data_IF_680985799775
#
_entry.id   IF_680985799775
#
_cell.length_a   1.000
_cell.length_b   1.000
_cell.length_c   1.000
_cell.angle_alpha   90.00
_cell.angle_beta   90.00
_cell.angle_gamma   90.00
#
_symmetry.space_group_name_H-M   'P 1'
#
loop_
_entity.id
_entity.type
_entity.pdbx_description
1 polymer ?
#
# COMPACT_ATOMS: atom_id res chain seq x y z
N UNK A 1 19.67 -6.49 -10.68
CA UNK A 1 18.67 -5.51 -9.43
C UNK A 1 19.10 -4.78 -9.15
N UNK A 2 18.57 -3.55 -8.53
CA UNK A 2 19.21 -2.44 -7.74
C UNK A 2 19.14 -2.74 -6.15
N UNK A 3 20.45 -2.78 -5.43
CA UNK A 3 20.55 -3.35 -4.22
C UNK A 3 19.20 -3.41 -3.51
N UNK A 4 18.35 -1.81 -3.29
CA UNK A 4 17.35 -1.49 -2.50
C UNK A 4 15.97 -2.58 -2.37
N UNK A 5 15.94 -3.15 -3.66
CA UNK A 5 14.62 -4.61 -3.24
C UNK A 5 15.01 -5.36 -2.80
N UNK A 6 16.06 -5.81 -2.11
CA UNK A 6 16.51 -7.19 -1.67
C UNK A 6 15.64 -7.23 -0.05
N UNK A 7 15.55 -5.82 0.43
CA UNK A 7 14.77 -5.62 1.71
C UNK A 7 13.95 -5.35 1.82
N UNK A 8 12.85 -5.33 0.93
CA UNK A 8 11.16 -5.31 0.61
C UNK A 8 10.70 -6.73 0.39
N UNK A 9 9.27 -6.16 0.82
CA UNK A 9 8.13 -7.88 0.31
C UNK A 9 6.95 -6.82 0.01
N UNK A 10 6.26 -7.32 -1.64
CA UNK A 10 5.24 -6.76 -1.64
C UNK A 10 4.39 -7.19 -1.08
N UNK A 11 3.39 -6.47 -0.41
CA UNK A 11 2.50 -7.50 0.45
C UNK A 11 0.88 -7.22 -0.08
N UNK A 12 0.92 -6.08 -1.36
CA UNK A 12 -0.56 -6.34 -2.11
C UNK A 12 -0.02 -4.99 -2.89
N UNK A 13 -1.17 -5.09 -4.00
CA UNK A 13 -1.79 -4.01 -4.93
C UNK A 13 -2.40 -3.05 -4.79
N UNK A 14 -2.18 -1.34 -5.28
CA UNK A 14 -3.13 -0.89 -4.86
C UNK A 14 -4.13 -0.73 -6.19
N UNK A 15 -5.07 -1.14 -6.06
CA UNK A 15 -6.44 -0.94 -7.01
C UNK A 15 -7.31 0.60 -6.94
N UNK A 16 -7.84 0.74 -7.49
CA UNK A 16 -8.97 1.77 -7.89
C UNK A 16 -9.40 2.41 -6.52
N UNK A 17 -9.14 3.88 -6.85
CA UNK A 17 -9.62 4.86 -6.03
C UNK A 17 -11.40 4.38 -5.39
N UNK A 18 -11.61 4.57 -4.05
CA UNK A 18 -13.38 4.40 -3.61
C UNK A 18 -13.37 5.46 -2.71
N UNK A 19 -14.63 6.51 -3.79
CA UNK A 19 -15.59 7.23 -2.81
C UNK A 19 -14.51 8.91 -3.56
N UNK A 20 -15.45 9.61 -2.39
CA UNK A 20 -14.73 11.18 -2.43
C UNK A 20 -13.42 11.54 -0.87
N UNK A 21 -13.24 10.31 -0.27
CA UNK A 21 -12.54 10.42 0.90
C UNK A 21 -11.25 9.96 0.68
N UNK A 22 -10.43 9.96 -0.33
CA UNK A 22 -9.21 9.56 -0.95
C UNK A 22 -9.09 8.20 -0.28
N UNK A 23 -10.15 7.19 -0.10
CA UNK A 23 -9.63 5.72 0.25
C UNK A 23 -9.16 5.09 -1.05
N UNK A 24 -8.57 4.32 -1.10
CA UNK A 24 -8.60 3.04 -2.53
C UNK A 24 -8.65 1.50 -1.77
N UNK A 25 -8.70 1.03 -3.02
CA UNK A 25 -9.12 -0.41 -2.84
C UNK A 25 -7.47 -1.19 -2.69
N UNK A 26 -7.25 -2.34 -1.62
CA UNK A 26 -5.64 -2.92 -1.98
C UNK A 26 -6.01 -4.62 -1.94
N UNK A 27 -5.48 -4.99 -3.07
CA UNK A 27 -5.42 -6.49 -3.37
C UNK A 27 -4.39 -7.24 -2.64
N UNK A 28 -5.11 -7.63 -1.61
CA UNK A 28 -4.02 -8.12 -0.20
C UNK A 28 -3.04 -9.68 -1.21
N UNK A 29 -2.01 -9.86 -0.87
CA UNK A 29 -0.80 -10.97 -1.56
C UNK A 29 -0.75 -11.82 -0.18
N UNK A 30 -1.09 -12.07 0.63
CA UNK A 30 -1.28 -12.63 2.15
C UNK A 30 -2.81 -12.91 2.43
N UNK A 31 -2.83 -14.17 3.15
CA UNK A 31 -3.87 -15.13 3.11
C UNK A 31 -4.68 -14.47 4.62
N UNK A 32 -3.83 -13.45 5.52
CA UNK A 32 -3.99 -12.57 6.55
C UNK A 32 -4.38 -11.27 6.36
N UNK A 33 -5.22 -11.01 5.41
CA UNK A 33 -5.81 -9.65 5.57
C UNK A 33 -5.74 -8.29 6.19
N UNK A 34 -6.77 -9.00 7.81
CA UNK A 34 -6.12 -8.72 8.96
C UNK A 34 -5.07 -7.57 9.33
N UNK A 35 -4.47 -8.76 8.87
CA UNK A 35 -2.63 -7.56 9.12
C UNK A 35 -2.41 -6.34 8.76
N UNK A 36 -3.33 -5.80 7.68
CA UNK A 36 -3.46 -4.26 7.12
C UNK A 36 -3.98 -3.73 8.62
N UNK A 37 -5.07 -3.80 9.39
CA UNK A 37 -4.90 -2.78 10.60
C UNK A 37 -4.27 -2.38 11.36
N UNK A 38 -2.80 -3.23 11.42
CA UNK A 38 -1.86 -2.93 12.16
C UNK A 38 -0.53 -2.48 11.40
N UNK A 39 -1.12 -2.35 9.83
CA UNK A 39 0.09 -0.92 9.20
C UNK A 39 -0.39 0.39 9.43
N UNK A 40 1.31 0.68 9.89
CA UNK A 40 1.43 2.45 10.21
C UNK A 40 1.89 2.78 8.62
N UNK A 41 2.85 2.33 8.38
CA UNK A 41 2.81 2.76 6.94
C UNK A 41 3.68 1.48 6.37
N UNK A 42 3.74 2.57 4.90
CA UNK A 42 4.03 1.27 3.21
C UNK A 42 5.05 2.12 2.28
N UNK A 43 5.62 1.64 1.74
CA UNK A 43 6.18 1.88 0.68
C UNK A 43 5.55 1.67 -0.78
N UNK A 44 5.29 2.99 -1.66
CA UNK A 44 4.76 2.59 -2.98
C UNK A 44 5.89 2.13 -4.00
N UNK A 45 5.75 1.28 -4.88
CA UNK A 45 6.48 0.36 -5.84
C UNK A 45 5.86 0.35 -7.10
N UNK A 46 6.40 1.27 -8.11
CA UNK A 46 5.65 0.91 -9.51
C UNK A 46 6.15 -0.10 -10.09
N UNK A 47 5.52 -1.26 -10.41
CA UNK A 47 5.66 -2.72 -10.84
C UNK A 47 6.71 -2.24 -12.89
N UNK A 48 6.01 -1.14 -13.42
CA UNK A 48 5.55 -0.65 -15.09
C UNK A 48 7.10 0.02 -15.02
N UNK A 49 7.37 1.14 -13.60
CA UNK A 49 8.84 1.90 -14.35
C UNK A 49 9.74 1.13 -13.61
N UNK A 50 9.93 0.33 -12.52
CA UNK A 50 10.56 -0.57 -12.23
C UNK A 50 11.19 0.12 -10.96
N UNK A 51 10.64 1.17 -10.01
CA UNK A 51 10.73 2.65 -9.10
C UNK A 51 9.71 2.51 -7.97
N UNK A 52 10.49 2.75 -6.98
CA UNK A 52 9.97 3.10 -5.88
C UNK A 52 9.30 5.09 -6.17
N UNK A 53 8.24 4.84 -5.95
CA UNK A 53 7.69 6.01 -5.67
C UNK A 53 8.27 7.16 -4.97
N UNK A 54 8.87 7.63 -4.97
CA UNK A 54 9.00 9.49 -3.70
C UNK A 54 8.25 10.11 -4.44
N UNK A 55 7.93 10.80 -3.23
CA UNK A 55 7.49 12.30 -3.46
C UNK A 55 8.86 13.27 -2.73
N UNK A 56 9.13 14.92 -2.93
CA UNK A 56 10.23 15.49 -2.76
C UNK A 56 10.98 15.33 -1.55
N UNK A 57 10.01 15.13 -0.38
CA UNK A 57 10.41 14.84 0.55
C UNK A 57 10.16 13.71 1.66
N UNK A 58 9.36 12.66 0.92
CA UNK A 58 8.72 11.48 1.72
C UNK A 58 9.33 10.06 0.68
N UNK A 59 9.75 9.19 1.42
CA UNK A 59 9.70 7.93 0.73
C UNK A 59 8.53 6.63 1.39
N UNK A 60 8.58 7.14 2.89
CA UNK A 60 7.44 6.56 3.41
C UNK A 60 5.76 7.17 3.42
N UNK A 61 4.60 6.34 3.04
CA UNK A 61 3.81 6.60 3.07
C UNK A 61 3.24 6.30 4.45
N UNK A 62 2.45 7.33 4.90
CA UNK A 62 1.93 6.53 6.44
C UNK A 62 0.59 6.50 6.36
N UNK A 63 -0.61 5.82 7.03
CA UNK A 63 -1.82 5.61 6.42
C UNK A 63 -2.92 5.95 7.91
N UNK A 64 -3.55 6.61 7.34
CA UNK A 64 -4.24 7.22 7.94
C UNK A 64 -5.41 6.40 8.65
N UNK A 65 -6.01 5.44 7.91
CA UNK A 65 -7.32 4.78 8.18
C UNK A 65 -7.02 2.99 7.49
N UNK A 66 -7.85 2.26 8.06
CA UNK A 66 -7.26 0.97 7.41
C UNK A 66 -9.06 0.26 7.23
N UNK A 67 -9.83 -0.02 6.55
CA UNK A 67 -11.28 -0.71 6.69
C UNK A 67 -11.00 -2.17 6.03
N UNK A 68 -10.95 -3.14 6.41
CA UNK A 68 -10.75 -4.63 6.69
C UNK A 68 -12.47 -5.25 6.79
N UNK A 69 -12.92 -5.92 5.12
CA UNK A 69 -14.26 -6.33 5.32
C UNK A 69 -13.55 -8.32 4.61
N UNK A 70 -15.06 -8.61 4.77
CA UNK A 70 -14.59 -10.17 4.24
C UNK A 70 -14.58 -10.46 2.73
N UNK A 71 -14.42 -9.08 2.46
CA UNK A 71 -13.84 -9.40 0.81
C UNK A 71 -12.74 -8.09 0.25
N UNK A 72 -13.22 -7.60 1.01
CA UNK A 72 -12.24 -5.66 0.53
C UNK A 72 -11.76 -5.08 1.45
N UNK A 73 -10.26 -4.76 0.91
CA UNK A 73 -9.26 -4.17 1.86
C UNK A 73 -9.48 -2.70 1.18
N UNK A 74 -9.64 -1.28 2.36
CA UNK A 74 -10.08 -0.19 1.94
C UNK A 74 -8.47 0.60 2.94
N UNK A 75 -7.55 1.47 2.43
CA UNK A 75 -6.77 2.00 2.42
C UNK A 75 -7.04 3.74 2.42
N UNK A 76 -6.32 4.57 3.57
CA UNK A 76 -6.55 5.67 3.27
C UNK A 76 -4.88 6.40 3.72
N UNK A 77 -4.41 7.41 2.68
CA UNK A 77 -2.72 7.95 2.84
C UNK A 77 -3.27 8.84 3.81
N UNK A 78 -2.58 9.42 5.05
CA UNK A 78 -2.16 10.65 5.59
C UNK A 78 -2.14 11.93 5.09
#
# INVERSE_FOLDING_TARGET
MDPLYENFITVGKIGKPFGVKGYFNVIPYTDFPERFLNVKSLYLYNENKKIFIKNKDFFIYNIEDVIVNSEKIRMKFS
#
